data_IF_383966925103
#
_entry.id   IF_383966925103
#
_cell.length_a   1.000
_cell.length_b   1.000
_cell.length_c   1.000
_cell.angle_alpha   90.00
_cell.angle_beta   90.00
_cell.angle_gamma   90.00
#
_symmetry.space_group_name_H-M   'P 1'
#
loop_
_entity.id
_entity.type
_entity.pdbx_description
1 polymer ?
#
# COMPACT_ATOMS: atom_id res chain seq x y z
N UNK A 1 5.88 -16.44 3.76
CA UNK A 1 6.62 -15.93 4.70
C UNK A 1 7.32 -14.46 3.71
N UNK A 2 7.31 -15.22 3.25
CA UNK A 2 8.34 -13.98 1.51
C UNK A 2 7.29 -12.80 1.19
N UNK A 3 6.23 -13.65 0.45
CA UNK A 3 5.09 -12.83 -0.13
C UNK A 3 4.86 -11.92 0.79
N UNK A 4 4.23 -11.85 2.57
CA UNK A 4 4.07 -11.32 3.42
C UNK A 4 4.73 -9.88 3.42
N UNK A 5 5.97 -10.47 3.81
CA UNK A 5 7.30 -9.60 4.05
C UNK A 5 7.35 -8.29 2.82
N UNK A 6 7.38 -8.42 1.77
CA UNK A 6 7.49 -7.86 0.79
C UNK A 6 5.91 -6.94 -0.06
N UNK A 7 4.60 -7.71 0.55
CA UNK A 7 3.16 -7.47 0.27
C UNK A 7 2.35 -6.49 0.88
N UNK A 8 3.38 -7.03 2.40
CA UNK A 8 2.40 -6.14 3.17
C UNK A 8 2.27 -4.43 3.46
N UNK A 9 3.57 -4.02 3.11
CA UNK A 9 3.22 -2.18 3.09
C UNK A 9 2.76 -1.88 2.23
N UNK A 10 2.54 -2.48 0.82
CA UNK A 10 1.58 -2.16 -0.07
C UNK A 10 0.18 -2.11 -0.25
N UNK A 11 -0.05 -3.69 0.60
CA UNK A 11 -1.48 -3.69 0.97
C UNK A 11 -1.97 -2.75 2.05
N UNK A 12 -1.36 -2.57 3.14
CA UNK A 12 -1.24 -1.10 3.50
C UNK A 12 -1.69 -0.07 3.30
N UNK A 13 -0.57 0.14 2.18
CA UNK A 13 -1.01 1.76 2.06
C UNK A 13 -2.04 1.46 0.07
N UNK A 14 -2.27 0.55 -0.15
CA UNK A 14 -3.60 0.36 -0.61
C UNK A 14 -4.70 0.28 -0.03
N UNK A 15 -4.75 -0.09 1.11
CA UNK A 15 -6.47 -0.01 1.80
C UNK A 15 -6.10 1.33 2.38
N UNK A 16 -5.39 1.84 2.89
CA UNK A 16 -5.42 3.23 3.95
C UNK A 16 -6.38 4.10 2.88
N UNK A 17 -6.01 4.20 1.77
CA UNK A 17 -7.00 5.70 1.42
C UNK A 17 -7.99 5.13 1.28
N UNK A 18 -9.05 4.37 1.80
CA UNK A 18 -10.35 4.14 2.33
C UNK A 18 -10.70 4.70 3.65
N UNK A 19 -9.41 4.90 4.30
CA UNK A 19 -9.88 5.56 5.91
C UNK A 19 -9.32 7.02 5.76
N UNK A 20 -8.81 7.70 4.61
CA UNK A 20 -8.58 9.23 3.87
C UNK A 20 -9.33 9.82 3.16
N UNK A 21 -9.30 11.14 3.87
CA UNK A 21 -10.02 12.03 2.42
C UNK A 21 -8.67 13.03 2.40
N UNK A 22 -9.21 13.96 1.31
CA UNK A 22 -8.14 14.78 1.17
C UNK A 22 -7.54 15.82 2.17
N UNK A 23 -7.97 16.29 3.84
CA UNK A 23 -8.64 16.73 4.75
C UNK A 23 -7.83 16.23 6.03
N UNK A 24 -7.73 14.44 5.90
CA UNK A 24 -6.75 13.83 7.27
C UNK A 24 -7.36 12.37 6.97
N UNK A 25 -7.23 11.81 8.04
CA UNK A 25 -7.18 9.97 7.81
C UNK A 25 -7.98 9.98 9.46
N UNK A 26 -8.81 8.58 9.00
CA UNK A 26 -9.59 8.02 10.96
C UNK A 26 -8.13 7.12 11.39
N UNK A 27 -8.46 7.35 12.41
CA UNK A 27 -7.87 6.50 13.04
C UNK A 27 -8.68 5.99 14.52
N UNK A 28 -7.54 4.93 15.09
CA UNK A 28 -8.81 4.66 16.57
C UNK A 28 -10.00 3.86 16.32
N UNK A 29 -9.69 2.74 15.29
CA UNK A 29 -10.83 2.10 14.65
C UNK A 29 -12.46 3.17 14.40
N UNK A 30 -11.87 4.54 13.73
CA UNK A 30 -12.55 5.02 13.50
C UNK A 30 -13.09 6.61 14.22
N UNK A 31 -12.35 6.42 15.64
CA UNK A 31 -12.98 7.62 16.84
C UNK A 31 -12.36 8.32 16.33
N UNK A 32 -11.50 8.98 16.02
CA UNK A 32 -10.31 9.69 15.63
C UNK A 32 -10.15 10.12 14.18
N UNK A 33 -10.46 11.15 14.10
CA UNK A 33 -9.58 12.31 12.34
C UNK A 33 -8.56 13.19 13.03
N UNK A 34 -7.63 13.21 12.05
CA UNK A 34 -6.19 13.30 12.44
C UNK A 34 -6.25 14.15 10.68
N UNK A 35 -6.20 15.53 11.63
CA UNK A 35 -5.98 16.23 10.17
C UNK A 35 -4.59 16.54 9.69
N UNK A 36 -4.51 16.13 8.05
CA UNK A 36 -3.72 16.33 7.39
C UNK A 36 -2.42 17.62 7.54
N UNK A 37 -2.92 18.39 7.22
CA UNK A 37 -2.60 19.66 8.10
C UNK A 37 -1.83 19.63 9.21
N UNK A 38 -2.24 19.08 10.18
CA UNK A 38 -1.81 18.70 11.74
C UNK A 38 -0.53 17.36 11.56
N UNK A 39 -0.63 16.41 10.78
CA UNK A 39 0.67 15.75 10.46
C UNK A 39 1.64 16.42 9.85
N UNK A 40 1.46 17.21 8.86
CA UNK A 40 2.38 18.36 8.00
C UNK A 40 3.14 19.25 9.20
N UNK A 41 2.77 19.69 10.17
CA UNK A 41 3.39 20.36 11.44
C UNK A 41 4.09 19.59 12.24
N UNK A 42 4.55 18.56 12.56
CA UNK A 42 5.32 17.88 12.89
C UNK A 42 6.48 17.64 13.03
N UNK A 43 7.46 18.22 13.74
CA UNK A 43 9.13 17.87 13.30
C UNK A 43 9.19 17.24 12.35
N UNK A 44 10.27 17.90 11.55
CA UNK A 44 10.94 16.24 10.72
C UNK A 44 11.72 15.52 11.52
N UNK A 45 11.37 14.14 11.16
CA UNK A 45 12.15 13.67 9.64
C UNK A 45 9.91 13.34 10.06
N UNK A 46 9.52 13.27 10.68
CA UNK A 46 8.33 12.53 11.19
C UNK A 46 6.74 13.36 9.81
N UNK A 47 6.91 14.48 9.48
CA UNK A 47 6.08 15.43 8.82
C UNK A 47 6.51 14.53 7.39
N UNK A 48 7.24 14.03 7.12
CA UNK A 48 7.69 13.53 5.71
C UNK A 48 6.93 11.97 5.89
N UNK A 49 6.41 11.53 6.31
CA UNK A 49 5.93 10.01 6.41
C UNK A 49 4.59 9.67 5.90
N UNK A 50 3.29 11.06 6.07
CA UNK A 50 2.27 10.36 5.79
C UNK A 50 1.87 11.48 4.84
N UNK A 51 2.70 12.62 4.34
CA UNK A 51 2.38 13.35 2.88
C UNK A 51 2.28 12.47 1.62
N UNK A 52 3.36 11.84 1.31
CA UNK A 52 3.34 10.87 0.18
C UNK A 52 2.03 9.90 0.01
N UNK A 53 1.18 9.30 0.99
CA UNK A 53 0.29 8.32 1.30
C UNK A 53 -0.90 8.65 1.23
N UNK A 54 -1.10 10.41 1.52
CA UNK A 54 -2.07 11.49 0.96
C UNK A 54 -2.04 11.95 -0.57
N UNK A 55 -0.88 11.76 -0.86
CA UNK A 55 -0.91 12.06 -2.57
C UNK A 55 -1.37 11.12 -3.35
N UNK A 56 -0.94 9.46 -2.80
CA UNK A 56 -1.21 8.36 -2.85
C UNK A 56 -2.65 7.93 -3.11
N UNK A 57 -3.72 8.13 -2.27
CA UNK A 57 -5.20 8.17 -1.75
C UNK A 57 -5.77 9.11 -2.46
N UNK A 58 -5.81 10.05 -2.49
CA UNK A 58 -6.43 11.11 -3.26
C UNK A 58 -6.55 10.57 -4.96
N UNK A 59 -4.98 10.28 -5.58
CA UNK A 59 -5.27 9.88 -6.79
C UNK A 59 -5.86 8.25 -6.79
N UNK A 60 -5.95 7.57 -5.74
CA UNK A 60 -6.46 6.22 -5.90
C UNK A 60 -7.95 6.25 -5.44
N UNK A 61 -8.24 6.92 -4.74
CA UNK A 61 -9.66 7.11 -4.48
C UNK A 61 -10.28 7.83 -5.73
N UNK A 62 -9.94 8.38 -7.01
CA UNK A 62 -10.28 8.96 -7.88
C UNK A 62 -10.80 7.71 -8.46
N UNK A 63 -10.17 6.62 -8.12
CA UNK A 63 -10.68 5.10 -9.08
C UNK A 63 -11.98 4.79 -8.40
N UNK A 64 -12.42 5.32 -7.70
CA UNK A 64 -13.96 5.15 -7.03
C UNK A 64 -14.18 3.50 -6.44
N UNK A 65 -13.64 2.48 -6.38
CA UNK A 65 -13.12 1.28 -5.76
C UNK A 65 -13.67 1.29 -4.58
N UNK A 66 -15.15 0.19 -5.02
CA UNK A 66 -15.54 -0.40 -3.48
C UNK A 66 -14.70 -1.52 -2.70
N UNK A 67 -15.09 -2.05 -1.90
CA UNK A 67 -14.76 -3.10 -1.03
C UNK A 67 -14.38 -4.46 -1.91
N UNK A 68 -15.30 -4.93 -2.69
CA UNK A 68 -15.07 -6.31 -3.50
C UNK A 68 -13.91 -6.45 -4.46
N UNK A 69 -13.70 -4.99 -5.09
CA UNK A 69 -12.35 -4.23 -6.24
C UNK A 69 -11.22 -4.76 -5.43
N UNK A 70 -11.49 -3.90 -4.10
CA UNK A 70 -10.30 -4.07 -3.00
C UNK A 70 -9.55 -4.88 -2.66
N UNK A 71 -10.29 -6.03 -2.85
CA UNK A 71 -10.12 -7.40 -1.80
C UNK A 71 -9.44 -8.31 -2.75
N UNK A 72 -9.83 -8.45 -4.53
CA UNK A 72 -9.41 -9.03 -5.45
C UNK A 72 -7.69 -8.12 -5.72
N UNK A 73 -7.69 -6.65 -5.63
CA UNK A 73 -6.33 -5.99 -5.62
C UNK A 73 -5.47 -6.18 -4.09
N UNK A 74 -5.69 -6.00 -3.55
CA UNK A 74 -4.85 -6.39 -2.29
C UNK A 74 -4.80 -8.02 -2.61
N UNK A 75 -5.33 -8.92 -2.58
CA UNK A 75 -4.83 -10.27 -3.59
C UNK A 75 -3.98 -10.21 -4.37
N UNK A 76 -3.92 -10.09 -4.99
CA UNK A 76 -3.23 -9.77 -6.53
C UNK A 76 -1.36 -9.11 -6.18
N UNK A 77 -2.00 -8.16 -4.80
CA UNK A 77 -0.31 -7.21 -4.25
C UNK A 77 0.24 -8.53 -3.81
N UNK A 78 -0.47 -9.21 -2.84
CA UNK A 78 0.53 -10.04 -1.63
C UNK A 78 0.64 -11.79 -2.80
N UNK A 79 -0.09 -11.80 -3.64
CA UNK A 79 0.05 -13.22 -4.69
C UNK A 79 1.35 -12.61 -5.52
N UNK A 80 2.50 -12.03 -5.44
CA UNK A 80 3.41 -11.46 -6.58
C UNK A 80 4.43 -12.44 -6.54
N UNK A 81 4.68 -13.15 -7.88
CA UNK A 81 5.89 -14.30 -8.14
C UNK A 81 7.09 -13.34 -8.34
N UNK A 82 7.09 -12.06 -8.49
CA UNK A 82 8.20 -11.30 -8.51
C UNK A 82 8.87 -10.96 -7.27
N UNK A 83 8.56 -11.36 -6.19
CA UNK A 83 8.74 -11.29 -4.55
C UNK A 83 11.11 -11.98 -4.52
N UNK A 84 11.69 -11.02 -3.75
CA UNK A 84 13.04 -11.73 -3.70
C UNK A 84 13.00 -12.81 -2.52
N UNK A 85 14.00 -14.10 -2.88
CA UNK A 85 13.90 -15.27 -2.36
C UNK A 85 12.88 -16.02 -2.23
N UNK A 86 11.69 -15.90 -3.49
CA UNK A 86 10.74 -17.06 -3.37
C UNK A 86 11.02 -18.12 -4.32
N UNK A 87 10.79 -19.64 -3.79
CA UNK A 87 10.88 -20.77 -4.31
C UNK A 87 9.84 -20.94 -4.91
N UNK A 88 8.87 -21.25 -4.90
CA UNK A 88 7.91 -21.67 -5.68
C UNK A 88 7.16 -20.45 -6.91
N UNK A 89 8.22 -20.05 -7.74
CA UNK A 89 8.18 -18.59 -8.28
C UNK A 89 6.98 -19.04 -8.93
N UNK A 90 7.00 -19.87 -10.04
CA UNK A 90 5.30 -20.54 -11.06
C UNK A 90 4.29 -20.79 -10.20
N UNK A 91 4.42 -21.28 -9.68
CA UNK A 91 2.62 -21.85 -8.41
C UNK A 91 2.49 -20.38 -8.08
N UNK A 92 3.00 -19.50 -7.29
CA UNK A 92 2.84 -18.41 -7.15
C UNK A 92 1.79 -17.16 -8.76
N UNK A 93 2.93 -17.15 -9.10
CA UNK A 93 2.61 -16.79 -10.60
C UNK A 93 1.03 -17.06 -10.96
N UNK A 94 1.02 -18.72 -11.41
CA UNK A 94 -0.07 -19.48 -11.55
C UNK A 94 -1.77 -19.01 -10.74
N UNK A 95 -1.33 -18.69 -9.58
CA UNK A 95 -2.50 -18.13 -8.58
C UNK A 95 -2.77 -16.93 -8.94
N UNK A 96 -1.82 -15.79 -8.89
CA UNK A 96 -1.64 -14.54 -9.66
C UNK A 96 -2.78 -13.98 -10.58
N UNK A 97 -2.07 -14.60 -11.78
CA UNK A 97 -2.85 -14.91 -12.93
C UNK A 97 -4.65 -14.87 -12.97
N UNK A 98 -4.41 -16.26 -12.12
CA UNK A 98 -6.05 -16.34 -11.63
C UNK A 98 -6.88 -15.36 -11.53
N UNK A 99 -6.22 -14.80 -10.15
CA UNK A 99 -6.47 -13.65 -9.15
C UNK A 99 -6.73 -12.06 -10.34
N UNK A 100 -5.56 -11.86 -11.13
CA UNK A 100 -5.81 -11.27 -12.15
C UNK A 100 -6.23 -10.86 -12.92
N UNK A 101 -7.10 -11.94 -13.54
CA UNK A 101 -8.50 -12.17 -14.75
C UNK A 101 -9.72 -12.72 -13.83
N UNK A 102 -9.72 -12.74 -12.70
CA UNK A 102 -10.83 -12.33 -11.75
C UNK A 102 -11.12 -10.66 -11.30
N UNK A 103 -10.08 -10.08 -11.32
CA UNK A 103 -10.22 -8.70 -11.38
C UNK A 103 -10.58 -8.07 -12.65
N UNK A 104 -9.94 -7.96 -13.12
CA UNK A 104 -10.03 -7.52 -14.86
C UNK A 104 -11.86 -8.24 -15.00
N UNK A 105 -12.62 -9.18 -14.90
CA UNK A 105 -13.95 -9.47 -15.34
C UNK A 105 -15.12 -8.55 -14.09
N UNK A 106 -14.02 -8.74 -12.52
CA UNK A 106 -15.04 -7.73 -12.02
C UNK A 106 -15.19 -6.20 -11.95
N UNK A 107 -14.02 -5.67 -12.12
CA UNK A 107 -13.86 -4.26 -12.68
C UNK A 107 -15.38 -4.30 -13.71
N UNK A 108 -14.70 -4.66 -15.19
CA UNK A 108 -15.52 -4.90 -16.34
C UNK A 108 -17.29 -5.20 -15.70
N UNK A 109 -17.83 -5.55 -14.87
CA UNK A 109 -19.13 -5.89 -14.19
C UNK A 109 -19.40 -4.60 -13.33
N UNK A 110 -18.57 -4.71 -12.44
CA UNK A 110 -19.07 -3.70 -11.70
C UNK A 110 -18.59 -2.18 -12.20
N UNK A 111 -18.10 -2.04 -12.47
CA UNK A 111 -18.01 -0.42 -13.69
C UNK A 111 -18.05 -0.19 -14.56
N UNK A 112 -19.18 -0.32 -14.97
CA UNK A 112 -19.39 -0.51 -16.50
C UNK A 112 -19.21 0.51 -17.62
N UNK A 113 -18.87 2.01 -16.72
CA UNK A 113 -18.25 3.49 -17.64
C UNK A 113 -16.79 3.72 -17.31
N UNK A 114 -16.19 2.39 -16.65
CA UNK A 114 -14.26 2.48 -16.74
C UNK A 114 -13.78 1.97 -17.15
N UNK A 115 -13.89 1.52 -18.70
CA UNK A 115 -13.05 0.39 -19.48
C UNK A 115 -11.74 0.09 -19.50
N UNK A 116 -11.29 1.22 -18.42
CA UNK A 116 -9.62 0.88 -18.58
C UNK A 116 -9.34 1.36 -16.72
N UNK A 117 -10.19 0.76 -15.93
CA UNK A 117 -9.95 0.88 -14.54
C UNK A 117 -9.12 -0.29 -14.32
N UNK A 118 -8.67 -1.96 -15.05
CA UNK A 118 -8.35 -2.36 -14.68
C UNK A 118 -6.04 -2.19 -14.99
N UNK A 119 -6.09 -1.53 -16.25
CA UNK A 119 -4.75 -1.02 -16.45
C UNK A 119 -4.48 0.02 -15.80
N UNK A 120 -5.17 0.73 -14.70
CA UNK A 120 -5.32 1.67 -14.31
C UNK A 120 -4.86 1.22 -12.86
N UNK A 121 -5.15 0.16 -12.71
CA UNK A 121 -4.58 -0.02 -11.09
C UNK A 121 -3.45 -1.07 -11.41
N UNK A 122 -3.23 -1.70 -12.79
CA UNK A 122 -1.72 -2.27 -12.60
C UNK A 122 -0.89 -1.28 -12.42
N UNK A 123 -0.69 0.14 -13.08
CA UNK A 123 -0.08 1.45 -12.47
C UNK A 123 -0.15 1.49 -11.48
N UNK A 124 -0.99 1.66 -10.64
CA UNK A 124 -0.80 1.69 -9.32
C UNK A 124 -0.54 0.70 -8.18
N UNK A 125 -0.01 -0.65 -9.27
CA UNK A 125 1.03 -1.54 -7.94
C UNK A 125 2.34 -1.09 -7.64
N UNK A 126 2.51 -0.54 -8.99
CA UNK A 126 4.10 0.25 -9.46
C UNK A 126 3.60 1.52 -8.73
N UNK A 127 2.82 2.09 -8.65
CA UNK A 127 3.21 3.49 -7.52
C UNK A 127 3.60 2.64 -5.97
N UNK A 128 2.73 1.88 -5.65
CA UNK A 128 2.78 0.90 -4.52
C UNK A 128 4.18 0.73 -3.77
N UNK A 129 4.87 0.50 -5.35
CA UNK A 129 6.32 -0.57 -4.93
C UNK A 129 6.96 0.49 -4.78
N UNK A 130 7.13 1.95 -5.05
CA UNK A 130 7.91 3.05 -5.40
C UNK A 130 7.84 3.36 -4.16
N UNK A 131 6.09 4.03 -3.46
CA UNK A 131 5.99 4.27 -2.11
C UNK A 131 6.48 3.40 -0.95
N UNK A 132 6.34 2.33 -0.68
CA UNK A 132 6.94 1.59 -0.37
C UNK A 132 8.53 1.40 -0.09
N UNK A 133 9.28 1.96 -1.10
CA UNK A 133 10.29 2.18 -1.32
C UNK A 133 11.11 3.45 -0.75
N UNK A 134 10.29 4.37 -0.65
CA UNK A 134 10.18 5.73 -0.06
C UNK A 134 10.28 5.54 1.08
N UNK A 135 9.37 4.59 1.77
CA UNK A 135 8.65 4.82 3.20
C UNK A 135 10.11 3.96 3.79
N UNK A 136 10.11 3.04 3.29
CA UNK A 136 11.78 2.46 3.86
C UNK A 136 12.88 2.74 4.05
N UNK A 137 12.98 4.25 3.35
CA UNK A 137 14.19 5.17 3.35
C UNK A 137 14.12 5.76 4.53
N UNK A 138 12.96 6.15 4.50
CA UNK A 138 12.64 7.57 6.12
C UNK A 138 12.56 6.33 7.07
N UNK A 139 11.99 5.09 6.86
CA UNK A 139 12.00 5.10 8.55
C UNK A 139 13.36 4.59 8.74
N UNK A 140 14.55 3.88 7.77
CA UNK A 140 15.71 4.06 8.19
C UNK A 140 16.57 5.38 8.70
N UNK A 141 16.34 6.48 8.07
CA UNK A 141 16.67 7.78 8.40
C UNK A 141 16.52 7.62 9.70
N UNK A 142 14.83 7.70 10.33
CA UNK A 142 14.16 7.98 11.80
C UNK A 142 15.22 6.95 12.21
N UNK A 143 15.17 5.69 12.44
CA UNK A 143 15.98 4.62 13.38
C UNK A 143 17.49 5.15 13.08
N UNK A 144 18.08 6.01 12.32
CA UNK A 144 19.53 6.67 12.56
C UNK A 144 19.67 8.02 13.08
N UNK A 145 18.52 8.59 13.31
CA UNK A 145 18.32 10.03 13.57
C UNK A 145 17.80 10.16 15.03
N UNK A 146 16.81 9.16 15.57
CA UNK A 146 15.67 9.56 16.35
C UNK A 146 16.23 8.05 17.22
N UNK A 147 17.02 8.80 18.28
CA UNK A 147 17.57 7.20 19.13
C UNK A 147 16.94 7.10 20.19
N UNK A 148 15.69 8.01 20.78
CA UNK A 148 14.09 7.54 21.53
C UNK A 148 13.42 7.10 20.66
N UNK A 149 13.34 6.54 19.28
CA UNK A 149 12.06 5.87 18.61
C UNK A 149 12.65 4.68 18.67
N UNK A 150 11.63 3.68 19.17
CA UNK A 150 12.06 2.06 18.57
C UNK A 150 10.93 1.87 18.22
N UNK A 151 11.42 0.94 16.50
CA UNK A 151 10.30 0.44 15.78
C UNK A 151 10.11 -0.75 16.56
N UNK A 152 8.83 -1.32 16.20
CA UNK A 152 8.36 -2.46 16.51
C UNK A 152 9.23 -3.67 16.31
N UNK A 153 9.20 -5.03 16.96
CA UNK A 153 10.56 -6.04 16.55
C UNK A 153 9.80 -6.96 14.68
N UNK A 154 8.62 -6.75 14.88
CA UNK A 154 7.90 -7.66 14.01
C UNK A 154 8.08 -6.16 12.75
N UNK A 155 8.20 -5.21 12.50
CA UNK A 155 8.10 -4.03 11.49
C UNK A 155 9.50 -3.90 11.45
N UNK A 156 10.94 -4.30 12.22
CA UNK A 156 12.13 -4.61 12.14
C UNK A 156 12.49 -5.95 11.52
N UNK A 157 11.48 -7.14 11.46
CA UNK A 157 11.81 -7.94 10.48
C UNK A 157 11.72 -7.77 9.32
N UNK A 158 10.36 -7.00 9.30
CA UNK A 158 9.99 -6.70 8.09
C UNK A 158 10.61 -5.73 6.83
N UNK A 159 11.28 -4.83 7.35
CA UNK A 159 12.17 -4.07 6.55
C UNK A 159 13.67 -4.72 6.55
N UNK A 160 13.98 -5.49 7.56
CA UNK A 160 15.37 -5.95 7.49
C UNK A 160 15.38 -6.82 5.83
N UNK A 161 16.42 -6.26 5.24
CA UNK A 161 17.05 -7.08 3.84
C UNK A 161 15.45 -6.34 3.19
N UNK A 162 15.00 -5.59 3.44
CA UNK A 162 14.40 -4.88 2.18
C UNK A 162 14.86 -3.73 1.99
N UNK A 163 15.63 -4.23 0.63
CA UNK A 163 16.72 -2.90 -0.06
C UNK A 163 18.06 -2.92 0.31
#
# INVERSE_FOLDING_TARGET
VTLLKYGVHEAIFAMLPSLMNKDGLLVANGKGFVTREFLRSLRRPFSEIMEPKFEFAVKFNALELDDSDLALFVAAIILCGDRPGLINIKQVEEIQDSILQALDQHLLANHTDSKYLFPKLLNKMADLRQLVTENAMLVQKIKKTESETSLHPLLQEIYKDMY
#
